data_IF_101396217923
#
_entry.id   IF_101396217923
#
_cell.length_a   1.000
_cell.length_b   1.000
_cell.length_c   1.000
_cell.angle_alpha   90.00
_cell.angle_beta   90.00
_cell.angle_gamma   90.00
#
_symmetry.space_group_name_H-M   'P 1'
#
loop_
_entity.id
_entity.type
_entity.pdbx_description
1 polymer ?
#
# COMPACT_ATOMS: atom_id res chain seq x y z
N UNK A 1 17.17 15.15 9.73
CA UNK A 1 16.11 15.39 11.01
C UNK A 1 15.49 14.24 11.09
N UNK A 2 14.85 14.26 12.22
CA UNK A 2 14.31 12.89 12.89
C UNK A 2 12.77 13.01 12.37
N UNK A 3 12.09 11.81 12.53
CA UNK A 3 10.86 11.97 12.47
C UNK A 3 9.95 12.22 13.34
N UNK A 4 9.45 13.37 13.23
CA UNK A 4 8.42 14.51 14.02
C UNK A 4 6.87 13.30 14.17
N UNK A 5 6.36 13.53 16.13
CA UNK A 5 5.23 12.91 15.73
C UNK A 5 3.99 13.62 15.26
N UNK A 6 3.22 13.12 14.50
CA UNK A 6 1.79 14.14 14.23
C UNK A 6 0.92 13.49 14.44
N UNK A 7 -0.30 14.52 14.69
CA UNK A 7 -1.95 14.06 14.36
C UNK A 7 -2.18 13.02 13.97
N UNK A 8 -3.04 12.03 14.08
CA UNK A 8 -3.58 11.18 13.03
C UNK A 8 -5.31 12.08 12.70
N UNK A 9 -4.91 13.30 11.57
CA UNK A 9 -6.16 14.11 10.99
C UNK A 9 -6.01 14.70 9.73
N UNK A 10 -6.32 14.87 9.31
CA UNK A 10 -6.26 15.67 7.92
C UNK A 10 -4.88 16.74 7.85
N UNK A 11 -4.38 16.75 6.67
CA UNK A 11 -2.47 17.60 6.98
C UNK A 11 -3.25 18.79 5.89
N UNK A 12 -3.40 20.13 6.50
CA UNK A 12 -3.71 20.80 5.60
C UNK A 12 -2.55 21.29 4.51
N UNK A 13 -1.77 21.62 5.03
CA UNK A 13 -0.48 21.95 4.09
C UNK A 13 -0.22 21.10 2.63
N UNK A 14 -0.65 21.35 1.78
CA UNK A 14 -1.15 20.87 0.37
C UNK A 14 0.58 19.76 0.16
N UNK A 15 1.82 20.74 0.30
CA UNK A 15 2.84 19.79 -0.09
C UNK A 15 3.22 18.72 0.95
N UNK A 16 3.01 19.55 2.30
CA UNK A 16 3.29 18.08 3.34
C UNK A 16 1.77 16.59 3.06
N UNK A 17 1.00 17.55 2.93
CA UNK A 17 0.09 16.07 2.28
C UNK A 17 0.51 14.88 1.62
N UNK A 18 0.70 15.84 0.29
CA UNK A 18 1.71 15.33 -1.25
C UNK A 18 2.40 14.12 -0.60
N UNK A 19 3.75 14.79 -0.18
CA UNK A 19 5.09 13.75 0.39
C UNK A 19 4.26 12.58 1.63
N UNK A 20 3.89 13.33 2.31
CA UNK A 20 3.14 12.14 3.44
C UNK A 20 2.29 11.10 2.57
N UNK A 21 1.60 11.23 1.72
CA UNK A 21 0.52 10.76 0.77
C UNK A 21 1.61 9.34 0.12
N UNK A 22 3.05 9.64 -0.53
CA UNK A 22 3.60 9.50 -1.13
C UNK A 22 4.40 8.04 -0.19
N UNK A 23 5.15 8.96 0.94
CA UNK A 23 5.45 8.04 1.67
C UNK A 23 4.83 6.96 2.46
N UNK A 24 3.45 7.07 2.93
CA UNK A 24 2.45 6.26 3.76
C UNK A 24 1.74 4.86 2.80
N UNK A 25 1.42 5.18 1.66
CA UNK A 25 1.48 4.44 0.17
C UNK A 25 2.39 3.46 0.25
N UNK A 26 3.53 4.29 -0.19
CA UNK A 26 4.60 3.59 -0.30
C UNK A 26 4.98 2.47 0.70
N UNK A 27 4.91 2.85 2.14
CA UNK A 27 5.12 2.10 2.71
C UNK A 27 4.14 1.16 3.24
N UNK A 28 3.50 1.69 2.95
CA UNK A 28 1.50 0.27 3.30
C UNK A 28 1.78 -0.62 1.85
N UNK A 29 2.08 -0.25 0.94
CA UNK A 29 1.91 -1.48 0.08
C UNK A 29 3.40 -2.13 -0.18
N UNK A 30 4.33 -1.90 0.45
CA UNK A 30 5.04 -2.58 1.23
C UNK A 30 4.82 -3.50 2.55
N UNK A 31 4.28 -3.37 3.00
CA UNK A 31 3.75 -4.35 4.38
C UNK A 31 2.79 -5.24 4.26
N UNK A 32 1.57 -4.70 3.19
CA UNK A 32 1.03 -5.69 2.26
C UNK A 32 1.46 -6.64 1.55
N UNK A 33 2.84 -6.13 0.81
CA UNK A 33 3.50 -7.31 0.07
C UNK A 33 4.49 -8.91 1.19
N UNK A 34 5.00 -7.68 2.07
CA UNK A 34 5.81 -8.60 3.04
C UNK A 34 4.88 -9.46 4.01
N UNK A 35 3.18 -9.30 3.96
CA UNK A 35 2.08 -9.88 4.57
C UNK A 35 1.64 -11.19 3.55
N UNK A 36 1.83 -11.23 2.64
CA UNK A 36 1.38 -11.80 1.40
C UNK A 36 2.56 -12.85 1.08
N UNK A 37 3.72 -13.03 1.44
CA UNK A 37 4.86 -13.35 0.95
C UNK A 37 5.19 -14.27 2.37
N UNK A 38 4.97 -13.65 3.75
CA UNK A 38 5.40 -14.44 4.93
C UNK A 38 3.87 -15.32 5.62
N UNK A 39 3.01 -15.08 4.96
CA UNK A 39 2.10 -15.70 5.76
C UNK A 39 1.07 -16.21 4.13
N UNK A 40 1.27 -16.30 2.90
CA UNK A 40 0.87 -17.08 2.24
C UNK A 40 -0.45 -16.23 1.96
N UNK A 41 -0.77 -14.94 2.43
CA UNK A 41 -1.99 -14.46 1.91
C UNK A 41 -2.43 -13.66 1.04
N UNK A 42 -3.82 -13.60 0.26
CA UNK A 42 -4.11 -12.70 -0.49
C UNK A 42 -4.83 -11.69 -0.24
N UNK A 43 -3.28 -10.57 -0.55
CA UNK A 43 -3.94 -8.70 -0.16
C UNK A 43 -4.34 -8.18 -1.32
N UNK A 44 -5.36 -7.33 -0.89
CA UNK A 44 -5.88 -6.23 -2.20
C UNK A 44 -5.91 -4.81 -1.53
N UNK A 45 -5.18 -4.23 -2.13
CA UNK A 45 -5.15 -2.37 -2.00
C UNK A 45 -5.34 -1.45 -3.27
N UNK A 46 -6.14 -0.87 -2.44
CA UNK A 46 -7.01 0.26 -4.23
C UNK A 46 -7.25 1.35 -3.25
N UNK A 47 -6.09 2.66 -3.71
CA UNK A 47 -5.79 4.05 -2.96
C UNK A 47 -5.88 5.10 -4.41
N UNK A 48 -6.53 5.90 -3.99
CA UNK A 48 -7.13 7.24 -4.70
C UNK A 48 -6.28 8.61 -4.74
N UNK A 49 -5.51 8.81 -5.52
CA UNK A 49 -5.22 10.40 -5.03
C UNK A 49 -6.16 11.52 -5.00
N UNK A 50 -5.91 12.29 -4.11
CA UNK A 50 -6.41 13.84 -4.49
C UNK A 50 -6.76 14.00 -6.05
N UNK A 51 -5.46 13.96 -6.86
CA UNK A 51 -5.76 13.68 -8.74
C UNK A 51 -6.52 12.69 -9.12
N UNK A 52 -6.96 11.92 -8.59
CA UNK A 52 -7.41 10.57 -8.75
C UNK A 52 -7.20 10.01 -9.62
N UNK A 53 -5.50 10.05 -9.41
CA UNK A 53 -5.26 8.73 -9.73
C UNK A 53 -4.81 7.45 -8.77
N UNK A 54 -5.18 6.20 -9.62
CA UNK A 54 -5.27 4.99 -8.84
C UNK A 54 -3.90 4.58 -8.87
N UNK A 55 -3.69 3.91 -7.33
CA UNK A 55 -2.78 3.23 -7.31
C UNK A 55 -3.32 1.86 -6.76
N UNK A 56 -2.71 0.42 -6.63
CA UNK A 56 -3.75 -1.01 -6.36
C UNK A 56 -2.57 -1.36 -6.40
N UNK A 57 -2.51 -2.47 -5.56
CA UNK A 57 -1.88 -3.66 -5.54
C UNK A 57 -2.71 -4.69 -5.60
N UNK A 58 -2.89 -5.64 -5.78
CA UNK A 58 -3.45 -7.52 -5.97
C UNK A 58 -2.47 -8.85 -6.28
N UNK A 59 -2.31 -8.93 -4.91
CA UNK A 59 -1.61 -10.49 -4.73
C UNK A 59 -3.12 -11.59 -5.36
N UNK A 60 -2.51 -12.21 -5.89
CA UNK A 60 -3.35 -13.50 -7.11
C UNK A 60 -2.42 -14.46 -6.80
N UNK A 61 -2.92 -15.54 -6.15
CA UNK A 61 -2.23 -17.30 -5.77
C UNK A 61 -3.09 -17.51 -6.44
N UNK A 62 -1.91 -17.23 -8.17
CA UNK A 62 -2.28 -18.88 -9.53
C UNK A 62 -2.31 -20.03 -8.63
N UNK A 63 -3.71 -20.89 -8.81
CA UNK A 63 -3.35 -21.97 -8.02
C UNK A 63 -2.59 -22.78 -9.52
N UNK A 64 -1.23 -22.98 -9.35
CA UNK A 64 -0.38 -23.88 -10.21
C UNK A 64 -1.60 -25.32 -10.67
N UNK A 65 -3.02 -25.17 -11.08
CA UNK A 65 -3.33 -26.37 -11.53
C UNK A 65 -2.38 -27.70 -12.11
N UNK A 66 -1.12 -27.79 -11.55
CA UNK A 66 -0.62 -29.46 -11.92
C UNK A 66 -1.20 -30.10 -10.94
N UNK A 67 -2.59 -30.59 -11.49
CA UNK A 67 -3.11 -31.50 -11.90
C UNK A 67 -2.97 -32.24 -13.01
N UNK A 68 -1.42 -33.17 -13.51
CA UNK A 68 -1.59 -34.16 -14.49
C UNK A 68 0.10 -35.10 -14.27
N UNK A 69 -1.04 -36.03 -13.58
CA UNK A 69 0.02 -37.34 -13.40
C UNK A 69 0.99 -37.65 -12.33
#
# INVERSE_FOLDING_TARGET
MGRGKIEIRRIDNSTSRQVTFSKRRNGLLKKAKELDILCDAEVGIIVFSNTGKLYNLASSKQKSSHSQR
#
